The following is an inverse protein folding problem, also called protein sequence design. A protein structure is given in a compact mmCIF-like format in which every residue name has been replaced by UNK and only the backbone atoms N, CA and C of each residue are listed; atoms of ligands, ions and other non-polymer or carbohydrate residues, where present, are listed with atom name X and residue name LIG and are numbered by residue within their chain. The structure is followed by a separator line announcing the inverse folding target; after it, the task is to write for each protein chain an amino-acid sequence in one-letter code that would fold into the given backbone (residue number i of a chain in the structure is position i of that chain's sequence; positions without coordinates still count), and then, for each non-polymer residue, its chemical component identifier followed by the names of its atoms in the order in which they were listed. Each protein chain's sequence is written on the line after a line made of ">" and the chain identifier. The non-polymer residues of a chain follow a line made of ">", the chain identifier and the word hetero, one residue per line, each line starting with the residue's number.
data_IF_055027020327
#
_entry.id   IF_055027020327
#
_cell.length_a   1.000
_cell.length_b   1.000
_cell.length_c   1.000
_cell.angle_alpha   90.00
_cell.angle_beta   90.00
_cell.angle_gamma   90.00
#
_symmetry.space_group_name_H-M   'P 1'
#
loop_
_entity.id
_entity.type
_entity.pdbx_description
1 polymer ?
#
# COMPACT_ATOMS: atom_id res chain seq x y z
N UNK A 1 -14.02 -12.14 21.79
CA UNK A 1 -12.84 -11.65 21.15
C UNK A 1 -12.13 -11.73 20.13
N UNK A 2 -11.79 -11.07 19.24
CA UNK A 2 -11.10 -12.00 18.12
C UNK A 2 -9.47 -12.61 18.84
N UNK A 3 -9.08 -13.52 18.05
CA UNK A 3 -7.37 -14.63 18.67
C UNK A 3 -6.68 -13.96 18.56
N UNK A 4 -6.67 -12.60 17.50
CA UNK A 4 -5.59 -12.78 16.98
C UNK A 4 -4.54 -13.03 15.85
N UNK A 5 -5.49 -13.95 15.20
CA UNK A 5 -4.94 -15.00 14.41
C UNK A 5 -5.38 -13.97 12.75
N UNK A 6 -4.03 -14.31 12.00
CA UNK A 6 -4.70 -13.57 10.31
C UNK A 6 -4.51 -14.89 9.40
N UNK A 7 -5.77 -14.16 8.91
CA UNK A 7 -5.97 -15.26 7.74
C UNK A 7 -5.69 -14.66 6.48
N UNK A 8 -5.01 -15.82 5.72
CA UNK A 8 -4.97 -15.02 4.22
C UNK A 8 -5.86 -14.71 3.19
N UNK A 9 -5.76 -13.82 2.57
CA UNK A 9 -7.16 -13.21 1.70
C UNK A 9 -6.25 -13.23 0.55
N UNK A 10 -5.46 -12.51 0.09
CA UNK A 10 -4.93 -12.63 -1.54
C UNK A 10 -3.67 -12.70 -1.67
N UNK A 11 -3.08 -12.93 -2.87
CA UNK A 11 -1.89 -12.29 -3.20
C UNK A 11 -1.53 -11.31 -4.24
N UNK A 12 -1.69 -10.17 -4.28
CA UNK A 12 -1.51 -8.66 -5.62
C UNK A 12 0.09 -8.60 -5.76
N UNK A 13 0.10 -8.65 -6.97
CA UNK A 13 1.18 -7.92 -7.25
C UNK A 13 1.55 -6.07 -7.22
N UNK A 14 2.72 -5.69 -6.17
CA UNK A 14 2.67 -4.71 -6.10
C UNK A 14 3.38 -3.39 -6.93
N UNK A 15 2.96 -4.12 -8.52
CA UNK A 15 3.39 -3.48 -9.64
C UNK A 15 5.13 -2.25 -9.52
N UNK A 16 5.84 -3.14 -8.98
CA UNK A 16 7.31 -3.41 -8.97
C UNK A 16 8.24 -3.83 -8.57
N UNK A 17 9.10 -3.87 -8.09
CA UNK A 17 10.19 -4.63 -7.55
C UNK A 17 10.54 -4.01 -6.19
N UNK A 18 10.86 -4.93 -4.89
CA UNK A 18 11.78 -5.07 -3.77
C UNK A 18 10.90 -3.48 -3.18
N UNK A 19 9.21 -3.89 -2.59
CA UNK A 19 8.65 -2.80 -1.91
C UNK A 19 9.00 -3.16 -0.59
N UNK A 20 9.78 -1.12 -0.24
CA UNK A 20 9.98 -1.11 1.02
C UNK A 20 9.65 -0.99 2.12
N UNK A 21 8.22 -0.37 2.23
CA UNK A 21 7.39 0.45 2.89
C UNK A 21 5.92 0.01 2.53
N UNK A 22 5.28 -0.12 2.80
CA UNK A 22 3.81 0.11 2.67
C UNK A 22 3.20 1.10 3.98
N UNK A 23 2.23 1.73 3.37
CA UNK A 23 1.63 2.76 4.31
C UNK A 23 0.42 2.82 3.63
N UNK A 24 -0.41 2.86 5.00
CA UNK A 24 -2.14 3.05 4.76
C UNK A 24 -1.98 4.36 4.92
N UNK A 25 -3.30 5.19 4.36
CA UNK A 25 -3.73 6.33 4.48
C UNK A 25 -4.32 6.32 5.89
N UNK A 26 -4.70 7.32 6.77
CA UNK A 26 -5.33 7.54 8.05
C UNK A 26 -6.90 7.25 7.84
N UNK A 27 -7.02 7.74 6.73
CA UNK A 27 -9.01 6.51 6.35
C UNK A 27 -8.96 4.96 5.86
N UNK A 28 -7.85 4.33 5.99
CA UNK A 28 -7.94 3.45 5.48
C UNK A 28 -8.33 3.24 4.09
N UNK A 29 -8.45 3.72 3.29
CA UNK A 29 -9.25 3.60 1.21
C UNK A 29 -8.44 3.80 0.80
N UNK A 30 -6.48 4.08 1.05
CA UNK A 30 -5.52 3.76 -0.12
C UNK A 30 -4.52 3.25 0.74
N UNK A 31 -3.76 2.28 0.12
CA UNK A 31 -2.42 1.44 0.79
C UNK A 31 -1.43 2.05 -0.58
N UNK A 32 -0.67 2.53 0.09
CA UNK A 32 0.60 3.14 -0.88
C UNK A 32 2.17 1.81 -1.15
N UNK A 33 2.47 1.51 -2.26
CA UNK A 33 3.41 0.88 -2.28
C UNK A 33 4.83 1.27 -2.59
N UNK A 34 5.95 1.23 -2.15
CA UNK A 34 7.63 2.23 -1.81
C UNK A 34 7.71 0.89 -2.87
N UNK A 35 7.64 0.90 -4.07
CA UNK A 35 8.51 -0.28 -5.17
C UNK A 35 10.30 0.72 -4.87
N UNK A 36 10.95 0.10 -4.26
CA UNK A 36 12.50 0.99 -4.06
C UNK A 36 13.12 0.43 -5.31
N UNK A 37 13.50 -0.67 -5.55
CA UNK A 37 13.67 -0.87 -7.60
C UNK A 37 13.08 -0.36 -8.98
N UNK A 38 12.00 -0.14 -8.81
CA UNK A 38 11.36 0.22 -9.56
C UNK A 38 11.23 2.18 -9.79
N UNK A 39 11.53 2.61 -8.89
CA UNK A 39 11.80 4.01 -9.42
C UNK A 39 10.27 4.91 -8.50
N UNK A 40 9.32 3.58 -8.18
CA UNK A 40 8.29 4.27 -8.33
C UNK A 40 7.30 4.13 -7.02
N UNK A 41 6.01 4.85 -6.74
CA UNK A 41 5.21 4.35 -5.99
C UNK A 41 3.96 4.22 -6.85
N UNK A 42 3.32 2.98 -6.40
CA UNK A 42 2.16 3.14 -6.69
C UNK A 42 0.97 2.48 -5.55
N UNK A 43 -0.35 2.48 -5.61
CA UNK A 43 -1.54 2.80 -5.36
C UNK A 43 -2.36 1.70 -5.28
N UNK A 44 -3.28 1.56 -3.99
CA UNK A 44 -4.46 0.17 -4.47
C UNK A 44 -5.37 1.19 -3.39
N UNK A 45 -6.93 1.24 -4.16
CA UNK A 45 -8.05 0.98 -3.15
C UNK A 45 -8.19 -0.14 -1.82
N UNK A 46 -8.55 0.05 -0.86
CA UNK A 46 -9.06 -0.70 -0.08
C UNK A 46 -10.21 -0.77 0.13
N UNK A 47 -11.25 -1.95 0.21
CA UNK A 47 -12.69 -2.44 0.53
C UNK A 47 -12.81 -2.26 1.74
N UNK A 48 -13.73 -1.56 2.26
CA UNK A 48 -13.31 -1.44 3.64
C UNK A 48 -14.23 -2.62 4.37
N UNK A 49 -15.03 -3.41 3.56
CA UNK A 49 -15.59 -4.95 4.60
C UNK A 49 -14.62 -5.83 4.47
N UNK A 50 -13.75 -5.94 3.36
CA UNK A 50 -12.92 -7.60 2.95
C UNK A 50 -11.43 -7.19 3.63
N UNK A 51 -11.17 -5.67 2.96
CA UNK A 51 -9.49 -5.07 2.78
C UNK A 51 -9.09 -5.46 1.69
N UNK A 52 -9.92 -5.89 0.47
CA UNK A 52 -9.18 -6.70 -0.42
C UNK A 52 -8.90 -5.13 -1.57
N UNK A 53 -7.47 -5.32 -2.22
CA UNK A 53 -7.23 -4.35 -2.52
C UNK A 53 -7.32 -3.96 -4.43
N UNK A 54 -7.61 -2.88 -4.64
CA UNK A 54 -7.69 -2.84 -6.30
C UNK A 54 -6.54 -1.93 -6.35
N UNK A 55 -5.81 -2.16 -7.40
CA UNK A 55 -4.50 -0.98 -8.71
C UNK A 55 -5.41 0.17 -8.80
N UNK A 56 -4.89 0.98 -8.69
CA UNK A 56 -4.91 2.39 -8.87
C UNK A 56 -4.15 2.61 -10.69
N UNK A 57 -4.36 2.55 -11.65
CA UNK A 57 -3.55 2.37 -12.96
C UNK A 57 -2.63 3.63 -13.16
N UNK A 58 -2.38 3.93 -12.05
CA UNK A 58 -1.19 4.82 -11.94
C UNK A 58 -0.19 4.67 -11.20
N UNK A 59 1.28 5.54 -11.56
CA UNK A 59 2.36 5.51 -10.45
C UNK A 59 2.95 6.96 -10.42
N UNK A 60 3.35 6.97 -8.89
CA UNK A 60 4.21 8.74 -9.31
C UNK A 60 5.87 8.31 -8.86
N UNK A 61 6.61 8.60 -10.07
CA UNK A 61 8.25 8.46 -10.21
C UNK A 61 8.48 9.07 -8.82
N UNK A 62 9.36 8.05 -8.30
CA UNK A 62 10.23 8.39 -6.84
C UNK A 62 11.31 7.61 -7.51
N UNK A 63 12.83 8.34 -7.09
CA UNK A 63 13.90 7.54 -7.66
C UNK A 63 14.32 6.83 -5.95
N UNK A 64 14.57 5.41 -6.22
CA UNK A 64 14.80 4.66 -5.08
C UNK A 64 14.03 5.13 -3.34
N UNK A 65 12.43 4.86 -3.57
CA UNK A 65 11.93 5.12 -2.69
C UNK A 65 11.80 4.09 -1.38
N UNK A 66 11.94 4.60 -0.22
CA UNK A 66 12.44 3.92 0.99
C UNK A 66 11.45 3.98 2.46
N UNK A 67 10.40 5.46 2.54
CA UNK A 67 9.78 5.32 3.52
C UNK A 67 8.54 6.39 3.27
N UNK A 68 7.79 6.38 3.70
CA UNK A 68 6.88 7.52 3.71
C UNK A 68 5.81 7.28 5.62
N UNK A 69 5.52 8.39 5.78
CA UNK A 69 4.73 8.97 6.53
C UNK A 69 3.53 9.44 6.55
N UNK A 70 2.36 9.32 6.29
CA UNK A 70 1.76 10.55 6.35
C UNK A 70 0.96 10.94 7.93
N UNK A 71 1.02 12.13 8.16
CA UNK A 71 0.28 13.23 8.97
C UNK A 71 -0.70 13.50 8.58
N UNK A 72 -1.74 13.23 9.86
CA UNK A 72 -3.15 13.93 9.48
C UNK A 72 -2.09 15.85 9.51
N UNK A 73 -2.71 17.05 8.75
CA UNK A 73 -2.68 18.37 8.95
C UNK A 73 -3.16 18.73 9.95
N UNK A 74 -3.16 19.44 11.30
CA UNK A 74 -3.77 20.11 12.14
C UNK A 74 -5.12 20.52 11.41
#
# INVERSE_FOLDING_TARGET
>A
MADGSLSHQEDIWTRGDYPRTLTLDNQGQWLYVMNQRSDNITRFSVAPESGRLTFAPDYTPVGSPSQMVISAQP
#
